data_IF_988481869634
#
_entry.id   IF_988481869634
#
_cell.length_a   1.000
_cell.length_b   1.000
_cell.length_c   1.000
_cell.angle_alpha   90.00
_cell.angle_beta   90.00
_cell.angle_gamma   90.00
#
_symmetry.space_group_name_H-M   'P 1'
#
loop_
_entity.id
_entity.type
_entity.pdbx_description
1 polymer ?
#
# COMPACT_ATOMS: atom_id res chain seq x y z
N UNK A 1 -13.35 34.68 -19.06
CA UNK A 1 -14.16 33.15 -18.91
C UNK A 1 -14.26 33.22 -17.12
N UNK A 2 -15.52 32.19 -16.83
CA UNK A 2 -15.79 32.44 -15.43
C UNK A 2 -14.49 31.61 -14.47
N UNK A 3 -14.16 30.81 -15.35
CA UNK A 3 -13.03 29.93 -14.95
C UNK A 3 -12.30 31.27 -14.48
N UNK A 4 -11.27 31.90 -15.09
CA UNK A 4 -10.26 32.91 -15.10
C UNK A 4 -10.16 34.05 -13.58
N UNK A 5 -11.78 34.12 -13.68
CA UNK A 5 -12.35 35.02 -12.52
C UNK A 5 -11.96 34.38 -11.37
N UNK A 6 -13.12 33.22 -11.14
CA UNK A 6 -12.43 32.16 -10.28
C UNK A 6 -11.10 32.23 -9.92
N UNK A 7 -10.34 31.71 -10.50
CA UNK A 7 -8.78 31.91 -10.30
C UNK A 7 -7.91 33.22 -9.91
N UNK A 8 -8.86 34.19 -10.13
CA UNK A 8 -8.04 35.39 -9.16
C UNK A 8 -8.23 35.55 -8.37
N UNK A 9 -9.66 35.50 -7.34
CA UNK A 9 -10.42 35.20 -6.45
C UNK A 9 -10.06 34.39 -5.75
N UNK A 10 -9.60 33.22 -6.17
CA UNK A 10 -9.69 32.02 -5.34
C UNK A 10 -8.44 31.15 -5.92
N UNK A 11 -7.20 31.36 -6.53
CA UNK A 11 -6.41 30.72 -7.14
C UNK A 11 -5.97 29.19 -6.19
N UNK A 12 -6.06 29.25 -5.24
CA UNK A 12 -5.98 27.74 -4.53
C UNK A 12 -7.56 26.64 -4.49
N UNK A 13 -8.33 27.10 -5.11
CA UNK A 13 -9.19 26.20 -5.02
C UNK A 13 -9.24 25.31 -6.79
N UNK A 14 -9.31 24.18 -6.61
CA UNK A 14 -9.14 23.16 -7.59
C UNK A 14 -10.66 23.24 -8.54
N UNK A 15 -10.33 23.61 -9.81
CA UNK A 15 -11.81 23.86 -10.42
C UNK A 15 -11.67 22.51 -11.30
N UNK A 16 -12.65 21.81 -11.67
CA UNK A 16 -12.92 20.65 -12.70
C UNK A 16 -14.28 21.08 -13.49
N UNK A 17 -13.96 21.11 -14.73
CA UNK A 17 -15.03 21.65 -16.00
C UNK A 17 -15.51 20.18 -16.17
N UNK A 18 -16.69 20.72 -16.07
CA UNK A 18 -18.02 19.68 -16.94
C UNK A 18 -18.31 20.13 -18.28
N UNK A 19 -18.40 19.32 -19.04
CA UNK A 19 -18.63 19.25 -20.48
C UNK A 19 -19.72 18.28 -21.00
N UNK A 20 -20.97 18.48 -22.14
CA UNK A 20 -21.57 17.50 -22.47
C UNK A 20 -21.06 17.28 -23.85
N UNK A 21 -19.92 18.13 -24.60
CA UNK A 21 -19.42 17.85 -25.75
C UNK A 21 -17.90 17.88 -25.43
N UNK A 22 -17.12 16.32 -25.50
CA UNK A 22 -16.29 16.07 -25.13
C UNK A 22 -15.29 16.69 -26.27
N UNK A 23 -15.13 17.47 -27.05
CA UNK A 23 -13.91 17.98 -27.68
C UNK A 23 -12.58 18.40 -27.26
N UNK A 24 -11.52 17.61 -27.41
CA UNK A 24 -9.57 17.79 -27.09
C UNK A 24 -9.67 19.41 -26.81
N UNK A 25 -10.04 19.68 -27.58
CA UNK A 25 -9.44 21.27 -27.85
C UNK A 25 -10.33 21.95 -26.60
N UNK A 26 -11.50 21.79 -26.24
CA UNK A 26 -11.97 22.33 -25.66
C UNK A 26 -11.25 21.74 -23.81
N UNK A 27 -10.60 20.91 -23.58
CA UNK A 27 -10.36 20.15 -22.78
C UNK A 27 -8.98 20.85 -22.53
N UNK A 28 -7.97 20.95 -23.71
CA UNK A 28 -7.14 21.56 -23.74
C UNK A 28 -7.07 23.20 -23.29
N UNK A 29 -7.51 23.92 -24.05
CA UNK A 29 -8.23 25.37 -23.57
C UNK A 29 -8.31 25.23 -22.13
N UNK A 30 -9.33 24.64 -21.90
CA UNK A 30 -9.86 24.29 -19.86
C UNK A 30 -8.27 24.39 -18.95
N UNK A 31 -7.54 23.57 -19.43
CA UNK A 31 -6.30 23.42 -18.75
C UNK A 31 -5.23 24.27 -18.86
N UNK A 32 -5.39 24.73 -19.86
CA UNK A 32 -4.29 26.23 -20.17
C UNK A 32 -4.46 27.52 -19.31
N UNK A 33 -6.38 27.53 -19.34
CA UNK A 33 -6.86 28.48 -18.44
C UNK A 33 -6.81 27.81 -17.32
N UNK A 34 -5.81 27.42 -16.39
CA UNK A 34 -6.19 27.37 -15.34
C UNK A 34 -6.94 25.68 -14.30
N UNK A 35 -7.75 25.18 -15.19
CA UNK A 35 -8.62 23.96 -14.88
C UNK A 35 -7.64 22.95 -13.87
N UNK A 36 -8.20 22.22 -13.26
CA UNK A 36 -7.22 21.19 -12.85
C UNK A 36 -8.14 20.03 -13.77
N UNK A 37 -9.01 19.47 -13.55
CA UNK A 37 -9.34 18.69 -14.40
C UNK A 37 -10.90 19.08 -15.22
N UNK A 38 -11.17 18.03 -16.37
CA UNK A 38 -12.40 18.33 -17.21
C UNK A 38 -12.93 16.88 -16.92
N UNK A 39 -14.43 16.91 -17.01
CA UNK A 39 -15.09 15.48 -16.89
C UNK A 39 -16.86 15.62 -18.11
N UNK A 40 -16.52 14.40 -19.03
CA UNK A 40 -17.46 14.78 -20.03
C UNK A 40 -18.84 14.12 -19.31
N UNK A 41 -20.07 14.40 -19.92
CA UNK A 41 -21.31 13.99 -19.74
C UNK A 41 -21.68 12.76 -20.25
N UNK A 42 -22.30 11.59 -20.33
CA UNK A 42 -22.78 11.23 -19.13
C UNK A 42 -21.07 11.24 -18.21
N UNK A 43 -21.67 10.90 -17.12
CA UNK A 43 -20.17 10.65 -16.12
C UNK A 43 -20.77 9.22 -15.22
N UNK A 44 -19.53 8.54 -14.81
CA UNK A 44 -19.21 7.60 -13.94
C UNK A 44 -18.62 8.34 -12.43
N UNK A 45 -20.05 7.92 -11.38
CA UNK A 45 -19.51 8.53 -10.51
C UNK A 45 -18.34 8.40 -9.36
N UNK A 46 -18.02 7.31 -10.09
CA UNK A 46 -16.65 6.40 -9.19
C UNK A 46 -15.10 7.50 -9.50
N UNK A 47 -15.37 7.82 -11.28
CA UNK A 47 -14.90 8.26 -11.57
C UNK A 47 -14.54 9.71 -10.80
N UNK A 48 -15.95 10.45 -11.32
CA UNK A 48 -16.03 11.76 -10.61
C UNK A 48 -15.36 11.88 -9.09
N UNK A 49 -15.43 10.72 -8.13
CA UNK A 49 -15.31 11.13 -6.35
C UNK A 49 -14.02 11.10 -7.08
N UNK A 50 -12.89 9.99 -7.48
CA UNK A 50 -11.53 9.84 -7.31
C UNK A 50 -10.81 11.20 -7.82
N UNK A 51 -11.54 11.81 -9.14
CA UNK A 51 -11.33 13.52 -9.49
C UNK A 51 -11.26 14.43 -8.36
N UNK A 52 -12.19 14.25 -7.83
CA UNK A 52 -12.39 15.40 -6.57
C UNK A 52 -11.45 14.53 -5.95
N UNK A 53 -11.28 13.61 -5.16
CA UNK A 53 -10.65 13.29 -4.26
C UNK A 53 -8.81 13.90 -4.73
N UNK A 54 -8.94 13.28 -5.84
CA UNK A 54 -7.30 13.99 -6.28
C UNK A 54 -7.15 15.55 -6.23
N UNK A 55 -8.24 15.63 -6.68
CA UNK A 55 -8.27 17.82 -6.75
C UNK A 55 -7.85 18.27 -4.89
N UNK A 56 -8.87 17.46 -3.67
CA UNK A 56 -8.75 18.36 -2.60
C UNK A 56 -7.12 17.51 -2.24
N UNK A 57 -6.82 16.57 -2.50
CA UNK A 57 -5.51 16.16 -1.83
C UNK A 57 -4.04 17.10 -2.51
N UNK A 58 -4.14 17.08 -3.99
CA UNK A 58 -2.96 18.35 -4.48
C UNK A 58 -3.39 19.30 -3.84
N UNK A 59 -4.55 19.98 -3.51
CA UNK A 59 -4.30 21.24 -3.10
C UNK A 59 -4.21 21.56 -1.54
N UNK A 60 -4.62 20.22 -0.95
CA UNK A 60 -3.68 20.16 0.54
C UNK A 60 -2.68 20.22 0.72
N UNK A 61 -1.85 19.31 -0.43
CA UNK A 61 -0.56 19.35 -0.47
C UNK A 61 0.44 20.95 -0.59
N UNK A 62 -0.25 21.93 -1.25
CA UNK A 62 0.11 23.12 -1.59
C UNK A 62 0.22 24.34 -0.11
N UNK A 63 -0.40 23.24 0.74
CA UNK A 63 -1.01 24.07 2.04
C UNK A 63 -0.63 23.57 3.55
N UNK A 64 -0.03 22.37 3.13
CA UNK A 64 0.75 21.47 3.85
C UNK A 64 2.06 21.14 3.70
N UNK A 65 3.08 21.41 3.57
CA UNK A 65 4.39 21.17 4.32
C UNK A 65 4.10 20.35 5.45
N UNK A 66 3.45 19.23 5.76
CA UNK A 66 3.02 18.23 6.85
C UNK A 66 4.06 18.95 7.89
N UNK A 67 3.63 19.75 8.43
CA UNK A 67 4.14 19.99 10.12
C UNK A 67 3.58 18.52 10.70
N UNK A 68 4.42 17.64 11.06
CA UNK A 68 4.86 16.14 11.66
C UNK A 68 3.74 16.36 13.20
N UNK A 69 2.12 16.26 13.11
CA UNK A 69 1.80 16.63 14.28
C UNK A 69 2.61 15.07 15.25
N UNK A 70 3.76 16.00 15.87
CA UNK A 70 4.06 15.32 17.01
C UNK A 70 2.91 15.04 18.22
N UNK A 71 2.63 14.00 18.34
CA UNK A 71 2.26 13.97 20.07
C UNK A 71 3.08 13.97 20.29
N UNK A 72 3.04 14.80 21.94
CA UNK A 72 4.28 14.43 22.96
C UNK A 72 5.54 13.70 22.87
N UNK A 73 4.65 12.27 22.79
CA UNK A 73 5.58 10.96 22.87
C UNK A 73 5.94 10.99 21.67
N UNK A 74 6.56 11.64 20.49
CA UNK A 74 7.37 11.41 19.47
C UNK A 74 6.54 9.89 18.41
N UNK A 75 5.21 9.93 18.84
CA UNK A 75 4.86 9.16 18.05
C UNK A 75 4.35 9.47 16.78
N UNK A 76 4.79 8.98 15.46
CA UNK A 76 4.96 9.30 13.96
C UNK A 76 3.22 9.06 13.45
N UNK A 77 2.37 9.68 13.29
CA UNK A 77 1.02 9.57 12.62
C UNK A 77 0.52 10.27 11.64
N UNK A 78 1.88 10.90 10.92
CA UNK A 78 1.57 11.94 9.38
C UNK A 78 0.75 11.68 8.91
N UNK A 79 0.87 10.63 7.85
CA UNK A 79 -0.63 9.96 7.00
C UNK A 79 -1.72 9.99 7.60
N UNK A 80 -2.16 9.96 8.85
CA UNK A 80 -3.49 9.32 9.27
C UNK A 80 -4.10 10.34 10.01
N UNK A 81 -5.16 10.83 9.25
CA UNK A 81 -6.52 11.84 9.93
C UNK A 81 -7.40 11.35 10.31
N UNK A 82 -7.74 11.70 11.85
CA UNK A 82 -8.98 11.32 12.40
C UNK A 82 -8.80 11.39 13.84
N UNK A 83 -10.27 11.52 14.60
CA UNK A 83 -10.34 11.67 16.04
C UNK A 83 -11.15 10.64 16.28
N UNK A 84 -11.91 10.01 15.94
CA UNK A 84 -12.55 8.93 15.76
C UNK A 84 -12.25 7.75 16.73
N UNK A 85 -12.77 7.51 18.11
CA UNK A 85 -12.69 7.00 19.21
C UNK A 85 -11.88 5.06 18.73
N UNK A 86 -12.92 4.47 17.64
CA UNK A 86 -12.30 3.85 17.26
C UNK A 86 -10.53 3.63 16.27
N UNK A 87 -10.54 4.88 15.72
CA UNK A 87 -8.82 5.33 15.10
C UNK A 87 -8.00 5.72 16.28
N UNK A 88 -8.64 6.14 17.50
CA UNK A 88 -7.29 6.34 18.39
C UNK A 88 -7.12 5.07 19.23
N UNK A 89 -8.12 3.76 19.37
CA UNK A 89 -7.86 2.91 19.59
C UNK A 89 -7.13 2.23 19.06
N UNK A 90 -7.18 2.05 17.79
CA UNK A 90 -5.89 1.22 16.67
C UNK A 90 -4.42 2.07 17.17
N UNK A 91 -4.43 3.33 16.89
CA UNK A 91 -3.59 4.08 17.26
C UNK A 91 -2.85 3.77 18.52
N UNK A 92 -3.32 3.63 19.79
CA UNK A 92 -2.98 3.26 20.86
C UNK A 92 -2.51 2.09 21.37
N UNK A 93 -3.21 0.95 20.06
CA UNK A 93 -2.21 -0.41 19.95
C UNK A 93 -1.21 -0.78 19.01
N UNK A 94 -1.30 0.64 18.30
CA UNK A 94 0.05 0.71 16.96
C UNK A 94 1.12 1.02 18.11
N UNK A 95 0.61 2.19 19.05
CA UNK A 95 1.99 2.32 20.05
C UNK A 95 2.67 1.72 20.52
N UNK A 96 2.02 0.56 21.06
CA UNK A 96 2.59 -0.49 21.92
C UNK A 96 3.28 -1.49 21.00
N UNK A 97 2.65 -2.31 20.00
CA UNK A 97 3.22 -3.43 19.33
C UNK A 97 4.75 -2.70 18.25
N UNK A 98 4.42 -1.43 18.09
CA UNK A 98 5.30 -0.87 17.29
C UNK A 98 6.95 -0.85 17.40
N UNK A 99 7.01 -1.03 18.76
CA UNK A 99 8.13 -1.07 19.15
C UNK A 99 9.06 -2.44 19.56
N UNK A 100 7.95 -3.21 18.86
CA UNK A 100 8.40 -4.92 19.16
C UNK A 100 8.56 -5.25 18.08
N UNK A 101 9.34 -6.57 17.70
CA UNK A 101 9.74 -7.03 16.19
C UNK A 101 8.64 -8.25 16.25
N UNK A 102 7.04 -8.05 16.68
CA UNK A 102 6.48 -9.15 16.37
C UNK A 102 5.55 -8.61 15.48
N UNK A 103 5.05 -10.15 14.57
CA UNK A 103 4.44 -10.12 12.93
C UNK A 103 2.71 -9.18 13.30
N UNK A 104 2.34 -8.42 12.22
CA UNK A 104 1.04 -7.89 13.28
C UNK A 104 0.24 -8.09 11.41
N UNK A 105 -0.97 -8.77 12.13
CA UNK A 105 -2.24 -8.68 11.09
C UNK A 105 -2.70 -7.53 11.18
N UNK A 106 -3.38 -7.24 9.87
CA UNK A 106 -4.38 -6.13 10.03
C UNK A 106 -5.48 -6.50 9.51
N UNK A 107 -6.52 -6.28 9.61
CA UNK A 107 -7.85 -6.83 9.21
C UNK A 107 -9.01 -5.68 9.06
N UNK A 108 -9.46 -5.79 8.25
CA UNK A 108 -10.76 -4.25 7.97
C UNK A 108 -10.78 -4.33 6.56
N UNK A 109 -12.29 -3.82 5.79
CA UNK A 109 -12.68 -3.72 5.05
C UNK A 109 -11.86 -2.91 3.77
N UNK A 110 -12.07 -3.20 2.57
CA UNK A 110 -10.91 -2.55 1.46
C UNK A 110 -11.18 -1.11 1.55
N UNK A 111 -9.92 -0.67 1.35
CA UNK A 111 -10.23 1.22 1.30
C UNK A 111 -10.11 1.51 2.88
N UNK A 112 -10.22 1.05 3.66
CA UNK A 112 -10.04 1.43 5.43
C UNK A 112 -8.84 2.17 5.64
N UNK A 113 -7.76 1.95 4.75
CA UNK A 113 -6.32 2.65 5.36
C UNK A 113 -5.41 1.38 5.81
N UNK A 114 -5.47 0.49 5.76
CA UNK A 114 -4.65 -0.96 6.12
C UNK A 114 -3.35 -0.61 6.25
N UNK A 115 -3.22 -0.18 4.25
CA UNK A 115 -1.71 0.14 4.20
C UNK A 115 -1.12 1.47 5.16
N UNK A 116 -2.13 2.42 5.36
CA UNK A 116 -1.46 3.68 6.38
C UNK A 116 -1.22 3.02 7.76
N UNK A 117 -1.95 1.93 8.15
CA UNK A 117 -1.72 1.67 9.59
C UNK A 117 -0.26 0.83 9.61
N UNK A 118 -0.18 -0.14 8.57
CA UNK A 118 1.25 -0.71 8.31
C UNK A 118 2.62 0.72 8.02
N UNK A 119 2.11 1.35 7.72
CA UNK A 119 3.56 2.49 7.62
C UNK A 119 3.71 3.03 8.50
N UNK A 120 2.23 3.45 9.38
CA UNK A 120 2.67 3.64 10.94
C UNK A 120 3.34 2.61 11.94
N UNK A 121 3.20 1.51 11.62
CA UNK A 121 3.47 0.57 12.20
C UNK A 121 5.06 0.76 12.12
N UNK A 122 5.47 0.49 11.19
CA UNK A 122 7.02 0.78 10.51
C UNK A 122 8.24 2.03 10.64
N UNK A 123 7.24 3.06 10.54
CA UNK A 123 7.75 4.68 10.99
C UNK A 123 7.71 4.85 12.37
N UNK A 124 7.52 3.98 13.57
CA UNK A 124 7.41 3.89 15.07
C UNK A 124 8.31 2.65 15.61
N UNK A 125 8.74 2.05 14.95
CA UNK A 125 9.63 1.19 15.20
C UNK A 125 11.27 1.12 15.13
N UNK A 126 12.01 0.63 15.85
CA UNK A 126 13.18 -0.01 15.56
C UNK A 126 13.57 0.54 14.01
N UNK A 127 13.07 -0.23 13.35
CA UNK A 127 13.28 -0.28 11.70
C UNK A 127 12.90 1.01 10.74
N UNK A 128 12.32 2.00 11.56
CA UNK A 128 12.29 2.93 10.97
C UNK A 128 12.96 3.72 9.73
N UNK A 129 13.93 3.56 10.04
CA UNK A 129 15.23 4.10 8.92
C UNK A 129 15.95 2.83 7.87
N UNK A 130 14.77 1.84 8.21
CA UNK A 130 15.01 0.57 7.42
C UNK A 130 14.08 0.58 6.54
N UNK A 131 14.59 -0.56 5.07
CA UNK A 131 13.44 -0.54 3.90
C UNK A 131 11.82 -0.97 4.58
N UNK A 132 11.33 -0.49 3.68
CA UNK A 132 9.87 -0.79 3.73
C UNK A 132 9.16 -1.12 2.67
N UNK A 133 9.13 -2.24 2.41
CA UNK A 133 8.79 -3.18 1.02
C UNK A 133 7.41 -3.87 0.89
N UNK A 134 6.28 -3.14 0.04
CA UNK A 134 5.52 -3.12 -0.11
C UNK A 134 5.48 -4.16 -1.02
N UNK A 135 4.39 -5.11 -0.71
CA UNK A 135 4.04 -6.29 -1.59
C UNK A 135 1.97 -5.74 -1.93
N UNK A 136 1.42 -6.08 -2.41
CA UNK A 136 0.42 -6.52 -2.90
C UNK A 136 0.19 -7.79 -3.59
N UNK A 137 -0.79 -8.67 -2.75
CA UNK A 137 -0.52 -10.19 -2.93
C UNK A 137 -1.95 -10.56 -3.56
N UNK A 138 -2.55 -9.71 -3.96
CA UNK A 138 -4.03 -10.04 -4.85
C UNK A 138 -3.71 -10.17 -6.33
N UNK A 139 -4.30 -11.14 -7.00
CA UNK A 139 -4.62 -11.62 -8.29
C UNK A 139 -2.92 -11.74 -8.82
N UNK A 140 -1.54 -12.16 -8.07
CA UNK A 140 -0.50 -12.57 -8.29
C UNK A 140 -0.77 -14.37 -8.32
N UNK A 141 -0.13 -14.77 -9.63
CA UNK A 141 -0.07 -15.70 -10.26
C UNK A 141 1.11 -16.78 -9.34
N UNK A 142 0.71 -17.92 -9.46
CA UNK A 142 1.81 -18.54 -8.16
C UNK A 142 3.34 -18.54 -9.21
N UNK A 143 3.66 -18.81 -10.60
CA UNK A 143 4.74 -18.03 -11.40
C UNK A 143 5.49 -16.84 -10.69
N UNK A 144 4.48 -16.06 -11.12
CA UNK A 144 4.60 -14.60 -10.63
C UNK A 144 5.28 -14.45 -9.26
N UNK A 145 4.30 -15.13 -8.12
CA UNK A 145 4.69 -14.83 -6.86
C UNK A 145 6.11 -14.99 -6.13
N UNK A 146 6.51 -16.71 -7.27
CA UNK A 146 7.94 -16.84 -6.63
C UNK A 146 9.36 -16.34 -6.94
N UNK A 147 9.34 -15.37 -8.28
CA UNK A 147 10.16 -14.56 -9.01
C UNK A 147 10.07 -13.43 -8.49
N UNK A 148 8.85 -13.18 -7.95
CA UNK A 148 8.52 -11.60 -7.30
C UNK A 148 9.20 -11.65 -5.92
N UNK A 149 8.89 -12.72 -5.31
CA UNK A 149 9.24 -12.52 -3.42
C UNK A 149 10.39 -13.24 -3.94
N UNK A 150 10.84 -14.22 -3.90
CA UNK A 150 12.33 -14.92 -4.04
C UNK A 150 13.47 -14.39 -4.74
N UNK A 151 12.87 -13.84 -5.77
CA UNK A 151 13.73 -13.30 -7.17
C UNK A 151 14.42 -14.60 -8.12
N UNK A 152 15.28 -14.12 -9.13
CA UNK A 152 15.35 -15.53 -10.00
C UNK A 152 16.68 -15.32 -10.69
N UNK A 153 17.95 -15.91 -11.11
CA UNK A 153 18.78 -16.02 -11.59
C UNK A 153 18.41 -16.06 -13.36
N UNK A 154 19.08 -15.61 -14.45
CA UNK A 154 19.07 -15.90 -15.74
C UNK A 154 19.07 -16.91 -15.56
N UNK A 155 17.80 -17.58 -16.53
CA UNK A 155 17.93 -18.77 -17.23
C UNK A 155 17.44 -19.77 -16.36
N UNK A 156 16.63 -19.26 -15.42
CA UNK A 156 15.48 -19.95 -13.89
C UNK A 156 14.65 -20.61 -14.33
N UNK A 157 13.94 -20.11 -15.52
CA UNK A 157 12.68 -20.06 -16.55
C UNK A 157 12.78 -19.47 -17.59
N UNK A 158 12.29 -20.29 -18.90
CA UNK A 158 12.15 -19.49 -20.07
C UNK A 158 12.16 -18.20 -20.26
N UNK A 159 11.60 -17.50 -19.72
CA UNK A 159 11.53 -16.03 -19.88
C UNK A 159 11.85 -15.50 -18.77
N UNK A 160 13.20 -15.93 -17.84
CA UNK A 160 14.08 -15.41 -17.23
C UNK A 160 15.34 -15.04 -18.01
N UNK A 161 15.36 -13.85 -18.58
CA UNK A 161 16.14 -13.58 -19.37
C UNK A 161 17.23 -12.16 -18.62
N UNK A 162 16.62 -12.06 -17.20
CA UNK A 162 18.31 -11.04 -16.56
C UNK A 162 18.19 -11.52 -14.78
N UNK A 163 18.76 -11.45 -14.22
CA UNK A 163 18.77 -11.66 -12.74
C UNK A 163 17.64 -10.52 -12.46
N UNK A 164 16.61 -10.91 -10.90
CA UNK A 164 15.86 -10.28 -10.10
C UNK A 164 16.04 -10.58 -9.03
N UNK A 165 16.14 -9.50 -8.16
CA UNK A 165 15.99 -9.32 -6.80
C UNK A 165 15.14 -9.70 -6.20
N UNK A 166 14.98 -10.31 -5.25
CA UNK A 166 13.55 -11.03 -4.28
C UNK A 166 13.23 -9.79 -3.66
N UNK A 167 11.63 -9.18 -3.41
CA UNK A 167 11.02 -8.89 -2.28
C UNK A 167 11.82 -9.08 -0.62
N UNK A 168 12.06 -10.29 -0.27
CA UNK A 168 12.51 -10.63 0.78
C UNK A 168 13.65 -10.15 1.04
N UNK A 169 14.23 -9.97 -0.55
CA UNK A 169 16.11 -9.62 -0.16
C UNK A 169 16.55 -8.26 0.11
N UNK A 170 15.22 -7.38 -0.94
CA UNK A 170 14.30 -5.74 -0.75
C UNK A 170 14.82 -5.20 1.01
N UNK A 171 13.58 -6.71 1.68
CA UNK A 171 13.54 -6.02 2.87
C UNK A 171 13.96 -6.34 4.12
N UNK A 172 15.59 -6.97 3.58
CA UNK A 172 16.24 -7.06 4.55
C UNK A 172 16.83 -6.54 5.93
N UNK A 173 16.59 -6.80 7.24
CA UNK A 173 16.64 -5.90 8.17
C UNK A 173 15.42 -5.10 7.63
N UNK A 174 14.65 -4.66 7.81
CA UNK A 174 13.47 -3.70 7.46
C UNK A 174 12.06 -4.58 7.84
N UNK A 175 10.90 -3.83 6.93
CA UNK A 175 9.85 -4.39 7.28
C UNK A 175 9.09 -5.05 6.07
N UNK A 176 8.45 -5.80 5.94
CA UNK A 176 7.86 -6.34 4.62
C UNK A 176 5.90 -5.94 5.35
N UNK A 177 5.90 -5.42 4.00
CA UNK A 177 4.27 -5.11 3.94
C UNK A 177 3.27 -6.07 3.28
N UNK A 178 2.59 -7.32 3.40
CA UNK A 178 1.78 -8.23 2.24
C UNK A 178 0.42 -8.05 2.68
N UNK A 179 0.06 -7.35 1.36
CA UNK A 179 -1.49 -6.82 1.45
C UNK A 179 -2.21 -8.38 0.58
N UNK A 180 -3.29 -8.20 0.91
CA UNK A 180 -4.41 -9.27 0.62
C UNK A 180 -3.95 -10.66 0.65
N UNK A 181 -3.36 -10.61 1.98
CA UNK A 181 -2.36 -12.02 2.17
C UNK A 181 -3.36 -13.71 1.87
N UNK A 182 -4.83 -13.04 2.49
CA UNK A 182 -5.81 -14.30 1.75
C UNK A 182 -5.98 -14.43 0.40
N UNK A 183 -5.53 -13.71 -0.32
CA UNK A 183 -5.56 -13.81 -1.96
C UNK A 183 -4.54 -15.10 -2.45
N UNK A 184 -3.40 -15.50 -1.29
CA UNK A 184 -2.70 -16.22 -1.75
C UNK A 184 -2.96 -18.19 -1.62
N UNK A 185 -2.93 -18.54 -3.06
CA UNK A 185 -3.00 -20.23 -2.98
C UNK A 185 -2.32 -20.84 -1.73
N UNK A 186 -2.82 -22.04 -1.89
CA UNK A 186 -1.79 -22.98 -0.31
C UNK A 186 -0.06 -23.42 -0.93
N UNK A 187 0.03 -22.95 -2.04
CA UNK A 187 1.09 -23.67 -2.58
C UNK A 187 2.04 -22.40 -2.20
N UNK A 188 1.38 -21.23 -2.46
CA UNK A 188 2.50 -19.52 -1.69
C UNK A 188 2.62 -19.86 -0.44
N UNK A 189 1.35 -20.11 0.35
CA UNK A 189 1.44 -19.94 1.37
C UNK A 189 2.22 -20.62 2.16
N UNK A 190 2.68 -21.96 1.79
CA UNK A 190 3.98 -22.89 2.49
C UNK A 190 5.17 -22.42 1.58
N UNK A 191 5.40 -21.61 1.08
CA UNK A 191 6.40 -21.37 1.07
C UNK A 191 6.86 -20.08 1.56
N UNK A 192 5.98 -18.58 1.76
CA UNK A 192 5.79 -17.98 2.65
C UNK A 192 6.19 -18.01 3.94
N UNK A 193 5.32 -19.02 4.63
CA UNK A 193 5.16 -20.20 6.13
C UNK A 193 6.74 -20.31 6.28
N UNK A 194 8.00 -20.88 5.08
CA UNK A 194 9.13 -21.48 5.27
C UNK A 194 9.81 -20.61 5.70
N UNK A 195 9.79 -19.42 4.92
CA UNK A 195 10.73 -18.11 4.63
C UNK A 195 10.48 -17.38 6.15
N UNK A 196 9.14 -17.24 6.74
CA UNK A 196 8.38 -16.42 8.31
C UNK A 196 9.12 -17.63 9.51
N UNK A 197 9.24 -18.58 9.47
CA UNK A 197 10.15 -19.39 10.62
C UNK A 197 11.47 -20.02 10.40
N UNK A 198 11.95 -20.39 9.31
CA UNK A 198 13.69 -20.37 9.05
C UNK A 198 14.11 -19.05 8.85
N UNK A 199 13.63 -17.94 8.87
CA UNK A 199 14.27 -16.41 7.83
C UNK A 199 15.45 -16.65 7.13
N UNK A 200 15.23 -17.69 6.37
CA UNK A 200 15.60 -18.12 4.90
C UNK A 200 15.18 -18.58 3.38
N UNK A 201 15.55 -18.27 2.39
CA UNK A 201 15.09 -18.51 1.42
C UNK A 201 15.85 -19.01 0.18
N UNK A 202 15.52 -19.70 -0.91
CA UNK A 202 16.71 -19.50 -2.27
C UNK A 202 15.46 -18.88 -3.40
N UNK A 203 16.66 -18.04 -4.27
CA UNK A 203 16.56 -17.56 -5.50
C UNK A 203 16.36 -18.46 -6.50
N UNK A 204 15.48 -18.39 -7.36
CA UNK A 204 14.71 -19.41 -8.63
C UNK A 204 16.41 -19.67 -9.08
N UNK A 205 16.81 -20.85 -9.61
CA UNK A 205 17.58 -20.81 -10.26
C UNK A 205 19.02 -20.71 -9.68
N UNK A 206 19.05 -20.83 -7.71
CA UNK A 206 20.03 -20.96 -7.20
C UNK A 206 19.98 -21.45 -6.10
N UNK A 207 20.66 -22.65 -5.60
CA UNK A 207 19.95 -23.57 -4.21
C UNK A 207 20.96 -23.01 -3.13
N UNK A 208 21.15 -21.90 -3.10
CA UNK A 208 22.19 -21.53 -2.03
C UNK A 208 21.50 -21.21 -1.18
N UNK A 209 20.97 -20.90 0.38
CA UNK A 209 20.03 -20.87 1.35
C UNK A 209 20.58 -18.83 1.39
N UNK A 210 19.84 -17.82 1.44
CA UNK A 210 19.66 -16.62 1.61
C UNK A 210 19.21 -16.31 3.27
N UNK A 211 19.85 -16.12 4.23
CA UNK A 211 19.50 -15.71 5.13
C UNK A 211 18.84 -14.07 5.20
N UNK A 212 17.57 -13.87 5.87
CA UNK A 212 16.63 -12.58 6.00
C UNK A 212 16.63 -12.42 7.45
N UNK A 213 16.80 -11.07 8.02
CA UNK A 213 16.16 -10.32 8.98
C UNK A 213 14.86 -9.47 9.07
N UNK A 214 13.33 -9.64 8.89
CA UNK A 214 12.62 -9.11 8.38
C UNK A 214 10.98 -9.12 10.09
N UNK A 215 11.08 -8.03 9.67
CA UNK A 215 9.31 -7.98 10.23
C UNK A 215 8.35 -8.05 9.02
N UNK A 216 7.48 -9.01 9.64
CA UNK A 216 5.99 -9.03 8.54
C UNK A 216 4.92 -8.53 9.15
N UNK A 217 4.57 -7.76 8.69
CA UNK A 217 3.03 -6.86 8.77
C UNK A 217 2.53 -7.24 7.49
N UNK A 218 0.99 -7.85 7.65
CA UNK A 218 0.18 -8.73 7.13
C UNK A 218 -0.88 -7.69 7.06
N UNK A 219 -1.66 -7.78 5.66
CA UNK A 219 -3.26 -6.85 5.92
C UNK A 219 -4.46 -7.88 4.94
N UNK A 220 -5.74 -7.83 5.39
CA UNK A 220 -6.31 -8.44 4.53
C UNK A 220 -8.29 -7.88 4.80
N UNK A 221 -8.67 -8.05 4.16
CA UNK A 221 -10.30 -7.78 4.24
C UNK A 221 -11.36 -9.12 4.02
N UNK A 222 -10.18 -10.33 3.96
CA UNK A 222 -11.33 -11.89 4.59
C UNK A 222 -11.36 -11.98 5.91
N UNK A 223 -11.97 -13.07 6.23
CA UNK A 223 -11.65 -13.67 7.25
C UNK A 223 -11.02 -14.89 7.26
N UNK A 224 -9.51 -15.02 7.50
CA UNK A 224 -8.75 -15.89 7.66
C UNK A 224 -9.18 -16.79 8.87
N UNK A 225 -9.98 -16.91 9.61
CA UNK A 225 -10.71 -17.57 10.49
C UNK A 225 -11.41 -18.36 9.83
N UNK A 226 -12.43 -18.31 9.28
CA UNK A 226 -12.86 -18.63 8.51
C UNK A 226 -12.49 -19.93 7.24
N UNK A 227 -11.57 -18.93 6.41
CA UNK A 227 -10.98 -19.85 5.85
C UNK A 227 -10.26 -20.92 5.88
N UNK A 228 -9.90 -20.88 7.78
CA UNK A 228 -8.76 -22.47 8.17
C UNK A 228 -9.78 -22.83 8.25
N UNK A 229 -11.37 -23.07 8.38
CA UNK A 229 -12.11 -24.20 8.97
C UNK A 229 -12.80 -24.47 7.18
N UNK A 230 -12.19 -23.48 5.78
CA UNK A 230 -13.06 -23.95 4.84
C UNK A 230 -11.00 -24.96 3.95
N UNK A 231 -10.41 -25.00 4.87
CA UNK A 231 -9.16 -24.69 4.36
C UNK A 231 -8.06 -24.88 3.04
N UNK A 232 -9.14 -23.27 2.83
CA UNK A 232 -8.50 -22.59 1.74
C UNK A 232 -6.95 -21.39 2.13
N UNK A 233 -6.96 -21.22 4.07
CA UNK A 233 -5.62 -20.78 4.74
C UNK A 233 -5.04 -21.96 5.67
N UNK A 234 -3.87 -21.85 5.85
CA UNK A 234 -3.00 -22.74 6.45
C UNK A 234 -3.52 -22.01 7.68
N UNK A 235 -3.51 -23.00 9.00
CA UNK A 235 -3.44 -22.86 10.33
C UNK A 235 -2.77 -22.58 10.52
N UNK A 236 -1.25 -23.01 10.40
CA UNK A 236 0.09 -22.65 10.75
C UNK A 236 0.94 -21.32 10.29
N UNK A 237 0.25 -20.74 9.22
CA UNK A 237 0.57 -19.16 8.98
C UNK A 237 -0.49 -18.19 9.59
N UNK A 238 -1.53 -18.70 10.01
CA UNK A 238 -2.57 -17.80 10.84
C UNK A 238 -2.18 -17.70 12.12
N UNK A 239 -1.59 -18.39 12.87
CA UNK A 239 -0.36 -18.66 14.50
C UNK A 239 0.83 -18.15 14.64
#
# INVERSE_FOLDING_TARGET
TLLKQVKVFRPDVPVILMTAWGSIQLAVQGMQAGAFDFITKPWNNVALMQRIETALELTSQDKKAAVPVEDNDGFNRSHIIGKSKALMDVLATIKRIARTNASVLITGESGTGKELIAEAVHLNSPRSKKPFVKVNLGGISHTLFESDMFGHKKGAFTDATSDRVGRFELADKGTIFLDEIGDLDLSCQVKLLRVLQEQTFEVLGDSRPRKVDIRVVSATNDDLRQMVQEHTFREDLFY
#
